data_IF_607280579653
#
_entry.id   IF_607280579653
#
_cell.length_a   1.000
_cell.length_b   1.000
_cell.length_c   1.000
_cell.angle_alpha   90.00
_cell.angle_beta   90.00
_cell.angle_gamma   90.00
#
_symmetry.space_group_name_H-M   'P 1'
#
loop_
_entity.id
_entity.type
_entity.pdbx_description
1 polymer ?
#
# COMPACT_ATOMS: atom_id res chain seq x y z
N UNK A 1 2.54 -10.53 12.27
CA UNK A 1 1.40 -9.53 12.35
C UNK A 1 0.97 -9.34 14.12
N UNK A 2 0.67 -10.51 14.16
CA UNK A 2 0.08 -10.89 15.75
C UNK A 2 1.23 -10.13 17.08
N UNK A 3 2.67 -10.04 16.87
CA UNK A 3 3.35 -9.91 17.80
C UNK A 3 3.37 -7.94 17.58
N UNK A 4 2.80 -7.32 16.36
CA UNK A 4 3.16 -6.16 16.47
C UNK A 4 1.65 -5.57 16.98
N UNK A 5 0.48 -6.12 17.27
CA UNK A 5 -0.62 -6.04 17.48
C UNK A 5 -0.51 -6.37 19.70
N UNK A 6 0.27 -7.02 19.72
CA UNK A 6 0.69 -7.20 20.91
C UNK A 6 2.08 -6.46 22.36
N UNK A 7 2.21 -5.45 20.67
CA UNK A 7 3.30 -4.07 20.91
C UNK A 7 4.64 -5.22 21.57
N UNK A 8 4.56 -6.35 20.63
CA UNK A 8 6.17 -7.70 21.04
C UNK A 8 7.20 -6.93 20.20
N UNK A 9 7.69 -5.82 19.70
CA UNK A 9 8.39 -5.29 18.71
C UNK A 9 10.08 -6.44 18.14
N UNK A 10 10.19 -6.88 19.48
CA UNK A 10 11.50 -7.59 19.64
C UNK A 10 11.12 -8.87 19.05
N UNK A 11 10.28 -9.84 19.70
CA UNK A 11 9.33 -10.86 18.61
C UNK A 11 9.10 -10.65 17.30
N UNK A 12 8.81 -9.57 16.83
CA UNK A 12 8.20 -8.92 15.44
C UNK A 12 9.38 -9.21 14.71
N UNK A 13 10.25 -8.88 15.06
CA UNK A 13 11.91 -8.01 14.16
C UNK A 13 12.53 -9.57 13.98
N UNK A 14 12.37 -9.99 15.13
CA UNK A 14 12.80 -11.84 15.53
C UNK A 14 12.50 -12.63 13.75
N UNK A 15 11.08 -12.68 13.94
CA UNK A 15 10.27 -13.80 13.26
C UNK A 15 10.62 -13.00 11.27
N UNK A 16 10.13 -11.52 11.45
CA UNK A 16 10.32 -11.04 10.14
C UNK A 16 11.85 -10.44 9.28
N UNK A 17 12.75 -10.74 10.42
CA UNK A 17 14.18 -10.31 9.94
C UNK A 17 14.34 -8.48 10.01
N UNK A 18 12.89 -8.25 10.40
CA UNK A 18 12.96 -6.12 10.19
C UNK A 18 12.77 -5.88 11.48
N UNK A 19 14.09 -4.70 11.87
CA UNK A 19 14.33 -4.22 12.83
C UNK A 19 13.26 -3.21 13.47
N UNK A 20 11.65 -3.67 13.68
CA UNK A 20 10.72 -2.68 13.98
C UNK A 20 11.30 -1.90 14.88
N UNK A 21 10.43 -0.21 14.56
CA UNK A 21 10.39 0.56 15.90
C UNK A 21 9.10 0.90 16.22
N UNK A 22 9.29 1.37 17.66
CA UNK A 22 8.14 2.37 17.98
C UNK A 22 7.02 2.41 17.46
N UNK A 23 7.01 3.36 16.04
CA UNK A 23 6.21 3.80 15.21
C UNK A 23 5.20 1.78 14.90
N UNK A 24 5.82 0.80 14.72
CA UNK A 24 4.85 0.10 14.40
C UNK A 24 3.68 -0.70 15.18
N UNK A 25 3.95 0.13 16.72
CA UNK A 25 3.24 -0.25 18.11
C UNK A 25 2.45 1.09 18.68
N UNK A 26 2.20 1.95 17.91
CA UNK A 26 1.69 3.01 17.89
C UNK A 26 -0.22 3.15 17.98
N UNK A 27 -0.86 3.18 18.09
CA UNK A 27 -2.16 2.96 18.54
C UNK A 27 -3.04 2.75 17.75
N UNK A 28 -2.62 3.63 16.83
CA UNK A 28 -3.72 3.94 14.85
C UNK A 28 -3.02 2.92 13.88
N UNK A 29 -1.71 2.32 14.62
CA UNK A 29 -0.53 1.47 13.82
C UNK A 29 -1.09 0.17 14.06
N UNK A 30 -1.21 -0.31 15.58
CA UNK A 30 -1.96 -0.95 15.98
C UNK A 30 -3.10 -1.83 15.79
N UNK A 31 -4.56 -0.38 15.48
CA UNK A 31 -5.92 -0.97 15.24
C UNK A 31 -5.79 -1.38 13.58
N UNK A 32 -4.91 -0.48 12.33
CA UNK A 32 -4.59 -1.17 11.03
C UNK A 32 -4.12 -2.94 11.26
N UNK A 33 -3.02 -2.96 11.88
CA UNK A 33 -3.07 -4.49 12.08
C UNK A 33 -4.17 -5.68 12.47
N UNK A 34 -4.21 -5.26 13.37
CA UNK A 34 -6.03 -6.06 13.73
C UNK A 34 -6.71 -5.66 12.70
N UNK A 35 -7.26 -4.75 12.22
CA UNK A 35 -7.93 -4.90 11.37
C UNK A 35 -7.60 -5.93 9.87
N UNK A 36 -6.11 -5.72 9.51
CA UNK A 36 -5.80 -6.43 8.35
C UNK A 36 -5.07 -8.13 9.31
N UNK A 37 -5.50 -8.50 10.03
CA UNK A 37 -4.94 -9.86 10.83
C UNK A 37 -6.68 -10.32 10.79
N UNK A 38 -7.20 -9.55 10.73
CA UNK A 38 -9.01 -10.29 10.59
C UNK A 38 -9.36 -10.49 9.63
N UNK A 39 -9.20 -9.47 8.42
CA UNK A 39 -9.24 -9.51 7.41
C UNK A 39 -8.54 -10.86 6.53
N UNK A 40 -7.22 -10.86 6.86
CA UNK A 40 -6.36 -12.49 6.35
C UNK A 40 -6.70 -13.72 7.15
N UNK A 41 -7.34 -13.23 8.12
CA UNK A 41 -7.82 -14.87 9.16
C UNK A 41 -9.31 -14.71 8.11
N UNK A 42 -10.42 -14.34 7.71
CA UNK A 42 -11.86 -14.21 6.85
C UNK A 42 -11.15 -14.69 5.37
N UNK A 43 -10.16 -13.82 4.75
CA UNK A 43 -10.12 -14.33 3.52
C UNK A 43 -8.22 -14.72 3.87
N UNK A 44 -7.59 -15.47 3.43
CA UNK A 44 -5.92 -15.71 3.41
C UNK A 44 -5.34 -15.41 2.37
N UNK A 45 -6.23 -15.44 1.08
CA UNK A 45 -5.48 -14.51 -0.07
C UNK A 45 -5.38 -12.79 -0.04
N UNK A 46 -5.79 -12.36 0.78
CA UNK A 46 -5.94 -10.81 1.17
C UNK A 46 -4.17 -10.38 1.96
N UNK A 47 -3.71 -11.31 2.34
CA UNK A 47 -2.06 -11.19 2.88
C UNK A 47 -1.37 -11.17 1.89
N UNK A 48 -1.39 -11.14 0.34
CA UNK A 48 -0.12 -11.05 -0.62
C UNK A 48 -1.14 -9.39 -1.29
N UNK A 49 -1.61 -8.64 -0.16
CA UNK A 49 -2.66 -7.54 -0.78
C UNK A 49 -1.94 -6.65 0.14
N UNK A 50 -2.40 -7.04 1.22
CA UNK A 50 -1.93 -5.60 2.70
C UNK A 50 -1.32 -5.90 3.53
N UNK A 51 -0.46 -4.92 4.01
CA UNK A 51 0.16 -4.75 5.40
C UNK A 51 1.68 -5.04 4.95
N UNK A 52 2.26 -4.27 3.74
CA UNK A 52 3.42 -4.31 3.38
C UNK A 52 4.22 -3.73 4.62
N UNK A 53 5.39 -3.81 5.08
CA UNK A 53 6.36 -2.69 5.42
C UNK A 53 7.42 -2.14 4.79
N UNK A 54 7.47 -0.89 4.90
CA UNK A 54 8.15 -0.05 3.63
C UNK A 54 9.57 -0.06 4.17
N UNK A 55 10.45 -0.37 3.80
CA UNK A 55 12.29 -0.30 4.36
C UNK A 55 13.18 -0.12 3.40
N UNK A 56 14.03 1.12 4.07
CA UNK A 56 15.04 1.84 3.17
C UNK A 56 15.89 0.71 3.16
N UNK A 57 16.32 0.25 1.49
CA UNK A 57 17.28 -0.20 1.33
C UNK A 57 18.79 -0.37 1.64
N UNK A 58 19.03 1.24 1.96
CA UNK A 58 20.15 1.81 1.90
C UNK A 58 20.92 1.49 3.29
N UNK A 59 19.66 1.21 4.48
CA UNK A 59 20.06 1.29 5.82
C UNK A 59 19.37 0.20 6.38
N UNK A 60 18.53 -0.87 5.82
CA UNK A 60 17.63 -1.68 5.90
C UNK A 60 16.58 -1.48 7.43
N UNK A 61 16.13 -0.26 7.48
CA UNK A 61 15.56 0.68 8.30
C UNK A 61 14.30 0.35 7.96
N UNK A 62 12.77 0.24 8.71
CA UNK A 62 11.50 0.18 7.84
C UNK A 62 10.88 1.26 8.85
N UNK A 63 10.87 2.13 7.55
CA UNK A 63 10.20 3.79 7.50
C UNK A 63 8.88 4.20 7.10
N UNK A 64 7.75 2.64 7.58
CA UNK A 64 6.56 2.95 7.83
C UNK A 64 5.65 1.56 6.84
N UNK A 65 5.12 1.75 6.45
CA UNK A 65 4.01 0.78 5.98
C UNK A 65 3.04 1.06 4.61
N UNK A 66 2.53 0.06 3.92
CA UNK A 66 2.18 0.39 2.72
C UNK A 66 1.61 -0.96 2.25
N UNK A 67 0.61 -0.96 1.33
CA UNK A 67 -0.41 -1.74 0.78
C UNK A 67 -1.68 -1.09 -0.22
N UNK A 68 -2.75 -2.33 -0.49
CA UNK A 68 -3.90 -2.02 -0.94
C UNK A 68 -4.87 -2.53 0.32
N UNK A 69 -6.25 -2.37 0.61
CA UNK A 69 -7.17 -2.24 0.83
C UNK A 69 -7.78 -3.86 1.50
N UNK A 70 -7.12 -4.34 0.09
CA UNK A 70 -7.08 -6.08 -0.30
C UNK A 70 -7.30 -6.39 -1.32
N UNK A 71 -7.19 -7.77 -2.29
CA UNK A 71 -7.44 -8.17 -3.59
C UNK A 71 -8.70 -7.04 -4.30
N UNK A 72 -7.97 -7.49 -5.45
CA UNK A 72 -9.16 -6.63 -6.55
C UNK A 72 -10.22 -7.26 -6.73
N UNK A 73 -11.41 -5.92 -6.20
CA UNK A 73 -12.82 -6.54 -6.23
C UNK A 73 -13.31 -7.14 -8.14
N UNK A 74 -14.58 -7.14 -7.59
CA UNK A 74 -15.44 -8.03 -9.14
C UNK A 74 -15.04 -6.92 -10.13
N UNK A 75 -14.99 -5.63 -10.12
CA UNK A 75 -14.52 -4.61 -11.38
C UNK A 75 -12.66 -4.83 -11.32
N UNK A 76 -12.18 -4.98 -10.51
CA UNK A 76 -10.66 -5.18 -10.74
C UNK A 76 -9.94 -3.87 -10.21
N UNK A 77 -10.93 -3.23 -9.21
CA UNK A 77 -10.41 -1.95 -8.76
C UNK A 77 -9.89 -2.42 -6.87
N UNK A 78 -8.44 -1.78 -7.13
CA UNK A 78 -7.39 -1.74 -5.95
C UNK A 78 -8.03 -1.05 -4.95
N UNK A 79 -7.62 -0.37 -3.92
CA UNK A 79 -7.33 0.95 -2.98
C UNK A 79 -6.00 0.72 -2.33
N UNK A 80 -5.25 1.52 -2.39
CA UNK A 80 -3.88 1.84 -2.04
C UNK A 80 -3.84 2.78 -0.75
N UNK A 81 -2.89 2.28 -0.10
CA UNK A 81 -2.55 2.81 1.72
C UNK A 81 -1.62 2.67 1.91
N UNK A 82 -0.86 3.53 2.19
CA UNK A 82 0.12 4.08 2.90
C UNK A 82 0.74 4.97 4.11
N UNK A 83 1.48 4.97 4.88
CA UNK A 83 1.84 5.16 6.12
C UNK A 83 3.19 5.50 6.19
N UNK A 84 4.05 6.88 6.24
CA UNK A 84 5.52 7.01 6.52
C UNK A 84 5.60 7.59 7.97
N UNK A 85 6.60 6.52 8.49
CA UNK A 85 6.78 6.86 10.57
C UNK A 85 7.77 8.74 9.97
N UNK A 86 6.56 9.86 10.80
CA UNK A 86 7.56 11.16 11.34
C UNK A 86 8.54 11.25 11.17
N UNK A 87 9.35 10.68 11.54
CA UNK A 87 10.83 10.65 11.50
C UNK A 87 11.57 10.50 10.33
N UNK A 88 10.94 9.84 9.16
CA UNK A 88 10.93 9.82 8.01
C UNK A 88 10.86 10.44 6.77
N UNK A 89 9.95 11.23 7.00
CA UNK A 89 8.96 11.74 6.04
C UNK A 89 9.94 13.35 4.91
N UNK A 90 9.57 13.44 4.14
CA UNK A 90 9.98 14.17 3.05
C UNK A 90 12.04 13.60 2.52
N UNK A 91 11.71 12.52 2.71
CA UNK A 91 12.74 12.02 2.20
C UNK A 91 12.99 11.28 0.77
N UNK A 92 11.25 10.99 0.33
CA UNK A 92 10.68 10.55 -1.14
C UNK A 92 10.02 9.17 -1.09
N UNK A 93 9.88 8.48 0.43
CA UNK A 93 9.70 7.21 0.86
C UNK A 93 7.94 7.04 0.38
N UNK A 94 7.78 8.31 0.69
CA UNK A 94 5.75 8.05 0.14
C UNK A 94 5.60 7.60 -1.13
N UNK A 95 6.65 8.55 -2.19
CA UNK A 95 6.45 8.26 -3.56
C UNK A 95 6.74 7.52 -3.91
N UNK A 96 7.78 6.75 -3.07
CA UNK A 96 8.65 5.84 -3.93
C UNK A 96 7.68 4.23 -3.77
N UNK A 97 7.07 4.49 -2.20
CA UNK A 97 5.96 3.59 -2.18
C UNK A 97 4.73 3.23 -3.03
N UNK A 98 3.88 4.17 -2.92
CA UNK A 98 3.19 4.73 -4.46
C UNK A 98 3.55 4.05 -5.46
N UNK A 99 4.76 4.03 -6.26
CA UNK A 99 5.82 3.86 -7.21
C UNK A 99 5.87 2.26 -7.88
N UNK A 100 5.95 1.62 -5.89
CA UNK A 100 5.85 0.24 -5.91
C UNK A 100 4.40 -0.85 -6.16
N UNK A 101 3.85 0.06 -5.14
CA UNK A 101 2.10 -0.18 -5.38
C UNK A 101 1.71 -0.56 -6.69
N UNK A 102 1.97 0.86 -7.75
CA UNK A 102 1.22 0.52 -8.98
C UNK A 102 2.41 -0.02 -9.85
N UNK A 103 3.50 -0.13 -9.59
CA UNK A 103 4.23 -1.78 -10.17
C UNK A 103 3.48 -2.67 -9.83
N UNK A 104 2.91 -2.72 -9.04
CA UNK A 104 3.10 -5.01 -8.24
C UNK A 104 1.42 -4.52 -8.93
N UNK A 105 0.89 -3.40 -8.93
CA UNK A 105 -0.84 -3.47 -9.92
C UNK A 105 -0.61 -3.97 -11.50
N UNK A 106 0.29 -3.39 -11.92
CA UNK A 106 0.41 -3.58 -13.52
C UNK A 106 1.12 -4.47 -13.27
N UNK A 107 1.48 -5.46 -12.52
CA UNK A 107 1.89 -7.45 -13.11
C UNK A 107 0.71 -7.88 -12.94
N UNK A 108 -0.25 -7.24 -12.14
CA UNK A 108 -1.56 -8.41 -12.00
C UNK A 108 -2.95 -8.08 -13.24
N UNK A 109 -3.12 -8.55 -14.14
CA UNK A 109 -3.85 -8.44 -15.20
C UNK A 109 -5.37 -8.39 -14.70
N UNK A 110 -5.94 -8.80 -13.94
CA UNK A 110 -7.19 -8.29 -13.26
C UNK A 110 -7.59 -7.33 -12.68
N UNK A 111 -6.34 -6.30 -12.07
CA UNK A 111 -6.32 -5.13 -11.60
C UNK A 111 -6.87 -3.91 -12.62
N UNK A 112 -7.82 -3.56 -12.80
CA UNK A 112 -8.08 -2.82 -14.06
C UNK A 112 -8.19 -0.83 -13.77
N UNK A 113 -7.82 -0.58 -12.51
CA UNK A 113 -8.20 1.07 -11.56
C UNK A 113 -7.59 0.50 -10.15
N UNK A 114 -6.59 1.59 -10.08
CA UNK A 114 -5.89 1.79 -8.81
C UNK A 114 -6.96 3.19 -8.25
N UNK A 115 -7.19 2.89 -7.25
CA UNK A 115 -7.61 3.63 -6.34
C UNK A 115 -6.76 4.41 -5.33
N UNK A 116 -7.34 6.13 -4.93
CA UNK A 116 -6.70 6.65 -3.98
C UNK A 116 -7.78 7.51 -3.21
N UNK A 117 -8.18 6.91 -1.90
CA UNK A 117 -8.98 7.97 -0.82
C UNK A 117 -8.09 9.04 -0.42
N UNK A 118 -8.93 10.29 -0.10
CA UNK A 118 -7.38 11.05 0.90
C UNK A 118 -8.37 12.26 1.05
N UNK A 119 -8.29 12.29 2.69
CA UNK A 119 -8.68 13.70 3.46
C UNK A 119 -8.58 14.71 2.44
N UNK A 120 -9.56 15.98 2.02
CA UNK A 120 -9.43 17.03 1.56
C UNK A 120 -7.96 17.87 2.53
N UNK A 121 -7.94 17.57 3.87
CA UNK A 121 -6.91 18.43 4.61
C UNK A 121 -5.68 17.77 4.63
N UNK A 122 -5.01 16.25 3.59
CA UNK A 122 -3.97 15.95 3.71
C UNK A 122 -3.23 16.41 2.14
N UNK A 123 -2.91 17.20 2.18
CA UNK A 123 -2.08 17.89 1.17
C UNK A 123 -1.19 17.44 0.69
N UNK A 124 -0.21 16.65 1.83
CA UNK A 124 0.91 15.99 1.31
C UNK A 124 0.08 14.51 0.70
N UNK A 125 -0.37 14.05 0.83
CA UNK A 125 -0.79 12.80 0.23
C UNK A 125 -1.46 13.27 -1.31
N UNK A 126 -2.35 14.41 -1.03
CA UNK A 126 -2.27 14.89 -2.59
C UNK A 126 -1.16 15.18 -3.40
N UNK A 127 -0.23 15.97 -2.91
CA UNK A 127 1.07 16.13 -3.96
C UNK A 127 1.54 15.10 -4.31
N UNK A 128 1.57 13.69 -3.58
CA UNK A 128 1.94 12.84 -4.01
C UNK A 128 1.62 12.40 -5.19
N UNK A 129 0.31 11.78 -5.01
CA UNK A 129 -0.48 11.04 -6.00
C UNK A 129 -1.02 12.02 -7.09
N UNK A 130 -0.91 13.34 -6.90
CA UNK A 130 -0.55 14.28 -8.43
C UNK A 130 0.67 14.03 -9.05
N UNK A 131 1.99 13.18 -8.58
CA UNK A 131 2.46 12.83 -9.67
C UNK A 131 2.57 11.57 -10.33
N UNK A 132 1.44 10.74 -10.41
CA UNK A 132 1.30 9.18 -10.94
C UNK A 132 -0.22 9.34 -11.69
N UNK A 133 -0.63 9.88 -12.73
CA UNK A 133 -1.49 10.56 -13.52
C UNK A 133 -2.91 10.16 -12.87
N UNK A 134 -3.52 10.10 -11.55
CA UNK A 134 -4.69 9.71 -11.25
C UNK A 134 -5.49 10.79 -11.21
N UNK A 135 -6.87 10.64 -11.20
CA UNK A 135 -7.61 11.58 -11.85
C UNK A 135 -8.94 12.24 -10.61
N UNK A 136 -9.38 13.19 -10.55
CA UNK A 136 -10.31 12.98 -9.62
C UNK A 136 -11.59 12.21 -10.13
N UNK A 137 -12.49 11.65 -9.27
CA UNK A 137 -13.89 10.54 -9.54
C UNK A 137 -14.63 10.79 -8.71
N UNK A 138 -15.25 11.83 -7.48
CA UNK A 138 -15.62 12.25 -7.17
C UNK A 138 -15.35 12.34 -5.33
N UNK A 139 -16.20 12.31 -4.48
CA UNK A 139 -16.15 12.45 -2.94
C UNK A 139 -16.74 10.83 -2.45
N UNK A 140 -16.35 10.61 -1.36
CA UNK A 140 -17.64 9.91 -0.10
C UNK A 140 -17.17 10.09 1.09
N UNK A 141 -18.27 9.90 1.96
CA UNK A 141 -17.95 9.90 3.29
C UNK A 141 -17.48 8.40 4.23
N UNK A 142 -16.37 8.64 5.09
CA UNK A 142 -16.13 7.45 5.77
C UNK A 142 -16.66 7.89 6.99
N UNK A 143 -16.44 7.06 8.08
CA UNK A 143 -17.07 6.86 9.40
C UNK A 143 -16.12 7.23 10.65
N UNK A 144 -14.66 7.20 10.18
CA UNK A 144 -13.93 7.27 10.42
C UNK A 144 -12.96 8.79 10.28
N UNK A 145 -12.51 8.68 8.96
CA UNK A 145 -11.83 9.70 8.70
C UNK A 145 -13.07 10.90 7.91
N UNK A 146 -14.36 11.11 7.91
CA UNK A 146 -15.27 12.22 7.79
C UNK A 146 -15.09 12.08 5.96
N UNK A 147 -14.97 13.17 5.24
CA UNK A 147 -14.79 13.24 3.94
C UNK A 147 -13.49 13.15 3.50
N UNK A 148 -13.81 12.21 2.30
CA UNK A 148 -12.66 12.07 1.52
C UNK A 148 -13.31 12.57 -0.09
N UNK A 149 -11.81 12.75 -0.87
CA UNK A 149 -11.78 12.49 -2.57
C UNK A 149 -11.54 11.47 -2.85
N UNK A 150 -11.51 10.86 -3.87
CA UNK A 150 -11.26 10.11 -4.65
C UNK A 150 -10.67 10.72 -5.99
N UNK A 151 -9.70 9.64 -6.19
CA UNK A 151 -9.18 9.75 -7.30
C UNK A 151 -9.39 8.23 -7.57
N UNK A 152 -8.61 7.77 -9.23
CA UNK A 152 -8.61 6.86 -9.62
C UNK A 152 -7.39 7.11 -10.92
N UNK A 153 -6.91 5.71 -11.19
CA UNK A 153 -5.68 5.63 -11.93
C UNK A 153 -6.24 4.77 -12.94
N UNK A 154 -6.23 4.26 -13.94
CA UNK A 154 -6.60 3.67 -14.77
C UNK A 154 -4.96 2.65 -14.86
N UNK A 155 -5.32 0.82 -14.84
CA UNK A 155 -3.72 0.29 -14.47
C UNK A 155 -3.60 -0.55 -15.99
N UNK A 156 -2.43 0.18 -15.96
CA UNK A 156 -1.84 -0.12 -17.63
C UNK A 156 -1.38 -0.95 -17.31
N UNK A 157 -1.64 -2.54 -17.34
CA UNK A 157 -1.06 -3.44 -17.64
C UNK A 157 -0.23 -3.81 -19.02
N UNK A 158 1.15 -3.81 -18.17
CA UNK A 158 2.47 -3.74 -19.30
C UNK A 158 2.07 -5.21 -19.74
N UNK A 159 1.46 -5.15 -21.69
CA UNK A 159 1.67 -6.23 -22.21
C UNK A 159 3.42 -6.60 -22.63
N UNK A 160 3.75 -7.37 -22.10
CA UNK A 160 5.26 -7.75 -22.10
C UNK A 160 5.03 -8.00 -23.70
N UNK A 161 5.60 -7.88 -24.74
CA UNK A 161 5.38 -8.25 -26.05
C UNK A 161 6.46 -9.50 -26.10
N UNK A 162 5.41 -10.59 -26.17
CA UNK A 162 5.64 -11.85 -26.23
C UNK A 162 6.62 -12.05 -27.39
N UNK A 163 8.16 -12.83 -26.86
CA UNK A 163 9.37 -13.21 -27.88
C UNK A 163 9.19 -14.19 -28.53
N UNK A 164 8.46 -13.06 -30.04
CA UNK A 164 8.25 -13.83 -30.90
C UNK A 164 9.78 -14.70 -31.59
N UNK A 165 9.44 -16.16 -31.29
CA UNK A 165 10.68 -16.98 -31.44
C UNK A 165 10.64 -16.93 -33.19
N UNK A 166 11.88 -16.24 -33.63
CA UNK A 166 12.48 -16.22 -35.03
C UNK A 166 12.79 -17.76 -35.33
N UNK A 167 12.26 -18.17 -35.86
CA UNK A 167 12.51 -19.11 -36.76
C UNK A 167 13.19 -18.78 -37.94
N UNK A 168 14.29 -18.94 -37.81
CA UNK A 168 15.68 -18.51 -38.89
C UNK A 168 15.40 -19.89 -39.83
N UNK A 169 14.32 -19.89 -41.27
CA UNK A 169 15.21 -21.05 -42.17
C UNK A 169 16.29 -21.08 -42.91
#
# INVERSE_FOLDING_TARGET
>A
MLALIEGDLARASTVSGIPFTPFYSSDDIVWLWSIREEQIAQQPASADWVAFAVVDEETGSPVGHAGFHGPPDEHGLVELSYTIDPQFRGRGFAKASVAALLDRAAEEKTITTVRATISPDNAASLAIIANFEFSANGEQWDDEDGRELIFDRANNSTDHPSVQERNES
#
